data_IF_584058108290
#
_entry.id   IF_584058108290
#
_cell.length_a   1.000
_cell.length_b   1.000
_cell.length_c   1.000
_cell.angle_alpha   90.00
_cell.angle_beta   90.00
_cell.angle_gamma   90.00
#
_symmetry.space_group_name_H-M   'P 1'
#
loop_
_entity.id
_entity.type
_entity.pdbx_description
1 polymer ?
#
# COMPACT_ATOMS: atom_id res chain seq x y z
N UNK A 1 15.64 -3.50 2.35
CA UNK A 1 15.02 -2.96 1.04
C UNK A 1 15.29 -2.83 -0.02
N UNK A 2 16.06 -1.67 0.22
CA UNK A 2 16.58 -1.07 -0.99
C UNK A 2 17.40 -1.75 -2.22
N UNK A 3 18.19 -2.94 -1.53
CA UNK A 3 18.49 -4.02 -2.24
C UNK A 3 17.75 -4.83 -3.27
N UNK A 4 16.37 -4.84 -2.30
CA UNK A 4 15.54 -5.51 -3.41
C UNK A 4 15.03 -4.92 -4.33
N UNK A 5 14.47 -3.98 -4.04
CA UNK A 5 13.81 -1.99 -5.22
C UNK A 5 15.20 -2.42 -6.42
N UNK A 6 16.11 -2.54 -6.08
CA UNK A 6 17.67 -2.57 -7.23
C UNK A 6 17.52 -3.43 -7.66
N UNK A 7 17.34 -5.40 -7.59
CA UNK A 7 17.21 -6.47 -7.53
C UNK A 7 16.04 -6.28 -8.86
N UNK A 8 14.80 -5.66 -8.62
CA UNK A 8 13.65 -5.80 -9.14
C UNK A 8 13.59 -4.74 -10.21
N UNK A 9 14.59 -3.81 -10.65
CA UNK A 9 15.18 -2.91 -11.31
C UNK A 9 14.19 -1.61 -11.07
N UNK A 10 14.02 -1.60 -9.73
CA UNK A 10 12.68 -0.20 -9.74
C UNK A 10 13.76 1.31 -9.46
N UNK A 11 14.45 1.37 -10.10
CA UNK A 11 15.32 2.49 -9.57
C UNK A 11 14.70 4.41 -9.72
N UNK A 12 13.57 3.86 -9.94
CA UNK A 12 12.65 5.29 -9.44
C UNK A 12 11.52 5.41 -8.87
N UNK A 13 11.45 4.28 -7.43
CA UNK A 13 10.63 4.22 -6.86
C UNK A 13 12.04 4.73 -4.99
N UNK A 14 10.50 5.34 -4.16
CA UNK A 14 11.35 5.04 -2.84
C UNK A 14 10.65 5.00 -2.09
N UNK A 15 11.02 4.05 -1.26
CA UNK A 15 10.35 4.20 0.49
C UNK A 15 10.48 4.94 1.17
N UNK A 16 9.61 5.99 1.75
CA UNK A 16 10.00 7.44 2.40
C UNK A 16 9.67 6.70 3.77
N UNK A 17 8.83 6.31 3.86
CA UNK A 17 8.41 5.89 5.51
C UNK A 17 7.77 4.54 5.77
N UNK A 18 8.10 3.74 7.12
CA UNK A 18 6.86 2.59 7.19
C UNK A 18 5.72 2.88 8.21
N UNK A 19 5.06 2.04 7.51
CA UNK A 19 3.40 2.05 8.33
C UNK A 19 3.21 1.77 9.95
N UNK A 20 3.02 2.46 10.56
CA UNK A 20 2.84 2.60 11.82
C UNK A 20 1.24 2.95 12.38
N UNK A 21 1.12 2.85 13.68
CA UNK A 21 -0.15 2.62 14.16
C UNK A 21 -0.54 4.44 14.49
N UNK A 22 0.70 5.31 15.37
CA UNK A 22 0.31 6.30 15.58
C UNK A 22 1.26 7.52 14.95
N UNK A 23 1.03 8.44 14.04
CA UNK A 23 1.40 8.89 12.93
C UNK A 23 1.29 10.77 13.50
N UNK A 24 2.27 11.05 13.71
CA UNK A 24 1.84 12.91 13.90
C UNK A 24 2.41 13.79 13.10
N UNK A 25 2.15 14.75 13.05
CA UNK A 25 2.39 16.20 11.93
C UNK A 25 3.98 16.15 11.29
N UNK A 26 4.87 15.31 11.56
CA UNK A 26 6.25 15.58 11.49
C UNK A 26 6.17 13.74 10.47
N UNK A 27 5.34 13.15 10.64
CA UNK A 27 5.71 11.76 9.72
C UNK A 27 5.20 12.33 8.22
N UNK A 28 5.75 11.50 7.32
CA UNK A 28 5.64 11.37 6.27
C UNK A 28 4.38 11.17 5.78
N UNK A 29 3.57 12.19 4.87
CA UNK A 29 2.34 12.17 4.36
C UNK A 29 2.08 10.64 3.30
N UNK A 30 2.69 10.10 2.90
CA UNK A 30 2.96 9.15 1.63
C UNK A 30 4.18 7.90 2.36
N UNK A 31 4.22 6.84 2.14
CA UNK A 31 5.05 5.67 2.88
C UNK A 31 6.23 5.45 1.41
N UNK A 32 5.60 5.26 0.28
CA UNK A 32 6.21 5.23 -0.90
C UNK A 32 5.65 6.05 -2.01
N UNK A 33 6.49 6.43 -3.03
CA UNK A 33 6.43 6.97 -4.08
C UNK A 33 7.02 5.97 -5.40
N UNK A 34 6.40 6.00 -6.38
CA UNK A 34 6.79 5.48 -7.75
C UNK A 34 6.46 5.59 -9.06
N UNK A 35 7.00 5.37 -10.06
CA UNK A 35 6.43 5.76 -11.38
C UNK A 35 5.55 4.28 -11.80
N UNK A 36 4.99 5.20 -12.72
CA UNK A 36 3.76 3.97 -13.33
C UNK A 36 4.68 2.98 -14.30
N UNK A 37 5.83 3.35 -14.92
CA UNK A 37 7.06 2.37 -15.06
C UNK A 37 7.37 1.56 -14.39
N UNK A 38 7.48 1.74 -13.30
CA UNK A 38 8.31 0.70 -12.66
C UNK A 38 7.38 -0.02 -11.62
N UNK A 39 6.18 0.15 -11.65
CA UNK A 39 5.12 -0.36 -11.46
C UNK A 39 4.76 -1.64 -12.22
N UNK A 40 4.39 -1.48 -13.47
CA UNK A 40 4.31 -2.12 -14.83
C UNK A 40 5.36 -3.03 -14.61
N UNK A 41 6.54 -2.56 -14.85
CA UNK A 41 7.63 -3.45 -14.59
C UNK A 41 7.64 -4.37 -13.68
N UNK A 42 7.34 -4.34 -12.71
CA UNK A 42 7.22 -5.13 -11.21
C UNK A 42 5.72 -6.05 -11.41
N UNK A 43 4.78 -5.45 -11.81
CA UNK A 43 3.46 -6.05 -12.23
C UNK A 43 3.82 -7.84 -13.28
N UNK A 44 4.49 -6.76 -14.29
CA UNK A 44 4.45 -7.87 -15.06
C UNK A 44 5.51 -8.75 -14.84
N UNK A 45 6.60 -8.76 -13.98
CA UNK A 45 7.82 -9.71 -13.50
C UNK A 45 6.33 -10.42 -12.52
N UNK A 46 5.79 -10.18 -12.06
CA UNK A 46 4.91 -11.02 -10.90
C UNK A 46 4.30 -11.96 -11.71
N UNK A 47 3.60 -11.37 -13.11
CA UNK A 47 2.32 -12.12 -13.85
C UNK A 47 3.33 -13.21 -14.69
N UNK A 48 4.64 -12.82 -15.11
CA UNK A 48 5.20 -14.11 -15.79
C UNK A 48 6.51 -14.62 -14.54
N UNK A 49 6.15 -14.79 -13.45
CA UNK A 49 6.30 -15.61 -12.49
C UNK A 49 8.35 -15.23 -12.22
N UNK A 50 8.85 -13.85 -12.58
CA UNK A 50 10.19 -13.83 -13.31
C UNK A 50 10.50 -12.74 -11.53
N UNK A 51 9.80 -11.54 -11.18
CA UNK A 51 10.38 -11.23 -9.71
C UNK A 51 10.83 -12.05 -8.54
N UNK A 52 10.37 -13.07 -8.14
CA UNK A 52 11.54 -13.71 -7.18
C UNK A 52 11.59 -15.08 -7.63
N UNK A 53 10.76 -16.06 -7.78
CA UNK A 53 10.02 -17.35 -8.01
C UNK A 53 9.50 -17.63 -8.87
N UNK A 54 8.76 -18.48 -9.40
CA UNK A 54 7.59 -19.10 -9.67
C UNK A 54 6.49 -18.65 -9.00
N UNK A 55 7.32 -20.25 -7.46
CA UNK A 55 5.84 -19.98 -6.43
C UNK A 55 5.90 -19.31 -5.67
N UNK A 56 6.43 -17.94 -5.51
CA UNK A 56 6.92 -16.58 -4.43
C UNK A 56 5.13 -15.73 -5.74
N UNK A 57 5.87 -15.76 -6.88
CA UNK A 57 5.66 -14.80 -7.91
C UNK A 57 4.11 -15.12 -8.13
N UNK A 58 3.75 -16.59 -8.04
CA UNK A 58 2.09 -16.74 -7.99
C UNK A 58 1.39 -16.46 -6.69
N UNK A 59 1.85 -16.88 -5.64
CA UNK A 59 1.68 -16.62 -4.45
C UNK A 59 0.81 -14.73 -4.26
N UNK A 60 2.25 -14.51 -4.13
CA UNK A 60 2.05 -12.41 -4.34
C UNK A 60 0.62 -12.06 -5.62
N UNK A 61 0.95 -12.37 -6.30
CA UNK A 61 -0.26 -12.18 -7.59
C UNK A 61 -1.85 -12.69 -6.79
N UNK A 62 -1.75 -13.94 -6.20
CA UNK A 62 -3.56 -14.53 -5.12
C UNK A 62 -3.61 -13.31 -4.54
N UNK A 63 -2.78 -12.69 -3.36
CA UNK A 63 -3.00 -11.78 -2.44
C UNK A 63 -3.66 -10.89 -3.13
N UNK A 64 -2.90 -10.63 -4.11
CA UNK A 64 -3.14 -9.18 -5.21
C UNK A 64 -4.87 -9.18 -5.75
N UNK A 65 -5.16 -10.40 -6.05
CA UNK A 65 -6.53 -10.66 -6.72
C UNK A 65 -7.18 -10.48 -5.40
N UNK A 66 -7.20 -10.74 -4.59
CA UNK A 66 -7.54 -10.74 -3.09
C UNK A 66 -7.75 -9.44 -2.56
N UNK A 67 -6.91 -8.82 -2.10
CA UNK A 67 -6.97 -7.56 -1.68
C UNK A 67 -7.65 -6.47 -2.59
N UNK A 68 -8.66 -5.91 -1.66
CA UNK A 68 -9.67 -5.02 -1.65
C UNK A 68 -10.84 -6.08 -1.31
N UNK A 69 -10.99 -7.10 -1.28
CA UNK A 69 -12.35 -8.27 -1.25
C UNK A 69 -13.19 -8.09 0.05
N UNK A 70 -14.37 -8.03 0.30
CA UNK A 70 -15.43 -7.83 1.23
C UNK A 70 -14.75 -7.82 2.69
N UNK A 71 -14.06 -8.41 3.11
CA UNK A 71 -13.03 -8.61 4.39
C UNK A 71 -12.22 -7.56 4.40
N UNK A 72 -11.52 -7.26 3.47
CA UNK A 72 -10.96 -6.29 3.28
C UNK A 72 -11.57 -4.33 4.12
N UNK A 73 -12.79 -4.46 3.46
CA UNK A 73 -13.70 -3.55 3.13
C UNK A 73 -14.32 -3.15 4.56
N UNK A 74 -14.69 -4.28 4.96
CA UNK A 74 -15.66 -4.68 6.59
C UNK A 74 -14.45 -4.18 7.21
N UNK A 75 -13.47 -4.70 7.85
CA UNK A 75 -12.15 -4.08 8.43
C UNK A 75 -12.11 -2.74 8.63
N UNK A 76 -12.21 -2.31 7.10
CA UNK A 76 -11.49 -0.58 7.24
C UNK A 76 -13.45 0.07 7.98
N UNK A 77 -13.95 -0.43 7.29
CA UNK A 77 -15.05 -0.01 7.96
C UNK A 77 -15.01 0.22 9.60
N UNK A 78 -14.87 -1.21 10.47
CA UNK A 78 -15.19 -1.46 11.37
C UNK A 78 -14.08 -0.70 12.57
N UNK A 79 -12.35 -0.28 11.79
CA UNK A 79 -11.76 0.49 12.11
C UNK A 79 -11.95 1.68 12.86
N UNK A 80 -13.20 3.00 11.53
CA UNK A 80 -13.52 3.61 11.66
C UNK A 80 -14.15 4.34 13.03
N UNK A 81 -13.58 5.39 13.24
CA UNK A 81 -13.84 5.95 14.85
C UNK A 81 -15.74 6.40 14.48
N UNK A 82 -16.13 6.08 15.79
CA UNK A 82 -17.44 6.62 15.82
C UNK A 82 -17.36 8.47 15.53
N UNK A 83 -18.62 9.02 14.79
CA UNK A 83 -18.94 10.20 14.60
C UNK A 83 -17.97 11.08 13.62
N UNK A 84 -17.72 10.13 12.69
CA UNK A 84 -16.90 10.52 11.46
C UNK A 84 -17.71 10.29 10.43
N UNK A 85 -18.34 11.86 9.57
CA UNK A 85 -19.48 11.94 8.67
C UNK A 85 -18.40 11.37 7.36
N UNK A 86 -17.51 12.17 7.00
CA UNK A 86 -16.64 11.73 5.81
C UNK A 86 -14.76 11.77 6.37
N UNK A 87 -14.35 10.85 5.68
CA UNK A 87 -13.12 10.32 6.55
C UNK A 87 -12.22 11.54 7.34
N UNK A 88 -11.73 11.39 8.57
CA UNK A 88 -11.45 12.23 9.93
C UNK A 88 -12.13 13.19 9.88
N UNK A 89 -13.14 13.85 9.08
CA UNK A 89 -14.06 14.71 9.92
C UNK A 89 -15.08 14.57 10.55
N UNK A 90 -15.83 15.22 11.57
CA UNK A 90 -16.99 15.04 11.94
C UNK A 90 -18.31 15.62 11.07
N UNK A 91 -19.37 15.55 11.63
CA UNK A 91 -20.56 16.11 11.34
C UNK A 91 -20.78 17.64 11.21
N UNK A 92 -19.91 18.03 12.11
CA UNK A 92 -19.84 19.59 12.08
C UNK A 92 -19.07 20.30 11.68
N UNK A 93 -17.84 19.40 10.33
CA UNK A 93 -16.41 19.90 9.88
C UNK A 93 -15.47 20.04 10.67
N UNK A 94 -15.43 19.33 11.59
CA UNK A 94 -14.13 19.16 12.26
C UNK A 94 -13.01 18.01 12.43
N UNK A 95 -12.06 18.45 12.36
CA UNK A 95 -10.80 17.55 11.98
C UNK A 95 -10.78 16.38 13.73
N UNK A 96 -11.46 15.52 13.27
CA UNK A 96 -11.00 14.16 14.89
C UNK A 96 -9.33 13.59 14.04
N UNK A 97 -8.80 13.25 14.59
CA UNK A 97 -7.51 12.46 14.80
C UNK A 97 -7.53 11.65 16.00
#
# INVERSE_FOLDING_TARGET
MRERIDQLGLTRTALLDRVREDRGPDDAPHFALSTTRDLTTMFSSLANGRAVSAAVSAQVTGWLAEAGGPGDRARTVAARPDGLSDGCFDSAGDFIA
#
